data_IF_049796154239
#
_entry.id   IF_049796154239
#
_cell.length_a   1.000
_cell.length_b   1.000
_cell.length_c   1.000
_cell.angle_alpha   90.00
_cell.angle_beta   90.00
_cell.angle_gamma   90.00
#
_symmetry.space_group_name_H-M   'P 1'
#
loop_
_entity.id
_entity.type
_entity.pdbx_description
1 polymer ?
#
# COMPACT_ATOMS: atom_id res chain seq x y z
N UNK A 1 6.65 14.16 3.09
CA UNK A 1 5.61 13.46 3.94
C UNK A 1 6.37 12.57 4.65
N UNK A 2 5.94 11.49 5.97
CA UNK A 2 6.35 10.70 6.67
C UNK A 2 6.17 9.15 5.73
N UNK A 3 4.91 9.13 4.85
CA UNK A 3 5.25 8.17 3.62
C UNK A 3 6.65 7.83 2.92
N UNK A 4 7.24 8.93 2.25
CA UNK A 4 8.41 9.45 1.53
C UNK A 4 9.50 8.36 2.01
N UNK A 5 9.28 8.43 3.36
CA UNK A 5 10.47 7.81 4.10
C UNK A 5 10.39 6.62 4.73
N UNK A 6 9.32 5.91 3.77
CA UNK A 6 8.90 4.21 4.57
C UNK A 6 9.21 3.63 3.45
N UNK A 7 9.18 2.07 3.28
CA UNK A 7 9.99 1.28 2.35
C UNK A 7 8.43 1.04 1.28
N UNK A 8 7.39 1.68 1.87
CA UNK A 8 6.08 1.49 1.08
C UNK A 8 6.25 2.64 -0.45
N UNK A 9 7.32 3.57 -0.14
CA UNK A 9 7.45 4.48 -0.61
C UNK A 9 8.35 4.05 -1.70
N UNK A 10 8.62 3.27 -2.19
CA UNK A 10 9.76 2.51 -2.53
C UNK A 10 10.35 1.30 -3.17
N UNK A 11 8.32 0.41 -2.85
CA UNK A 11 8.42 -0.69 -3.34
C UNK A 11 8.60 -1.03 -4.40
N UNK A 12 8.13 -0.38 -5.46
CA UNK A 12 8.38 -0.88 -7.10
C UNK A 12 9.58 -0.63 -7.52
N UNK A 13 10.56 0.65 -7.01
CA UNK A 13 12.24 0.23 -7.22
C UNK A 13 12.41 -0.38 -6.54
N UNK A 14 12.10 -1.73 -5.75
CA UNK A 14 12.67 -3.00 -5.55
C UNK A 14 12.62 -4.00 -6.55
N UNK A 15 11.65 -3.59 -7.48
CA UNK A 15 11.36 -5.05 -8.29
C UNK A 15 11.72 -4.14 -9.86
N UNK A 16 12.50 -3.30 -10.36
CA UNK A 16 12.97 -2.25 -10.95
C UNK A 16 14.49 -2.66 -11.14
N UNK A 17 14.80 -2.80 -9.82
CA UNK A 17 16.61 -3.36 -9.40
C UNK A 17 16.68 -4.95 -9.87
N UNK A 18 15.45 -5.54 -9.61
CA UNK A 18 16.11 -6.82 -10.14
C UNK A 18 15.01 -7.50 -11.69
N UNK A 19 14.45 -6.16 -12.03
CA UNK A 19 14.18 -6.37 -13.77
C UNK A 19 12.72 -7.34 -13.55
N UNK A 20 11.70 -7.49 -12.48
CA UNK A 20 10.77 -8.26 -12.34
C UNK A 20 9.65 -7.29 -11.69
N UNK A 21 9.83 -6.02 -12.36
CA UNK A 21 8.65 -5.25 -12.12
C UNK A 21 7.34 -5.34 -12.77
N UNK A 22 7.59 -6.56 -13.99
CA UNK A 22 6.39 -6.69 -14.80
C UNK A 22 5.78 -8.01 -14.67
N UNK A 23 6.49 -8.83 -13.88
CA UNK A 23 6.29 -9.65 -13.13
C UNK A 23 4.84 -9.65 -12.21
N UNK A 24 4.12 -10.62 -12.08
CA UNK A 24 2.37 -10.56 -11.94
C UNK A 24 2.17 -11.19 -10.39
N UNK A 25 3.64 -11.75 -9.70
CA UNK A 25 3.81 -12.26 -8.62
C UNK A 25 4.52 -11.31 -7.80
N UNK A 26 4.76 -10.33 -8.48
CA UNK A 26 5.33 -9.15 -7.74
C UNK A 26 4.63 -7.76 -7.70
N UNK A 27 4.28 -7.78 -8.68
CA UNK A 27 3.85 -6.33 -8.95
C UNK A 27 2.20 -6.07 -8.21
N UNK A 28 1.60 -7.22 -7.73
CA UNK A 28 0.38 -6.99 -7.60
C UNK A 28 0.73 -6.31 -5.59
N UNK A 29 1.76 -6.61 -4.87
CA UNK A 29 2.56 -5.58 -3.72
C UNK A 29 2.86 -5.19 -2.97
N UNK A 30 3.62 -4.23 -5.14
CA UNK A 30 4.59 -3.31 -4.81
C UNK A 30 3.73 -2.24 -5.60
N UNK A 31 2.64 -1.64 -6.09
CA UNK A 31 1.64 -0.96 -6.64
C UNK A 31 0.18 -0.36 -5.51
N UNK A 32 -0.32 0.65 -6.15
CA UNK A 32 -1.18 1.00 -5.29
C UNK A 32 -2.22 0.29 -6.04
N UNK A 33 -3.40 -0.15 -5.12
CA UNK A 33 -4.19 -0.92 -6.15
C UNK A 33 -4.51 -2.22 -6.99
N UNK A 34 -3.41 -2.70 -6.53
CA UNK A 34 -3.49 -3.95 -7.88
C UNK A 34 -4.49 -4.19 -8.37
N UNK A 35 -5.16 -4.46 -9.71
CA UNK A 35 -6.15 -5.06 -10.22
C UNK A 35 -7.58 -4.84 -9.88
N UNK A 36 -7.45 -3.67 -8.66
CA UNK A 36 -8.79 -3.11 -8.33
C UNK A 36 -9.29 -2.17 -9.11
N UNK A 37 -10.72 -1.73 -9.24
CA UNK A 37 -11.47 -0.73 -9.92
C UNK A 37 -10.20 0.65 -9.95
N UNK A 38 -10.10 1.55 -10.66
CA UNK A 38 -9.58 2.41 -10.54
C UNK A 38 -7.84 2.55 -10.17
N UNK A 39 -7.34 1.29 -9.94
CA UNK A 39 -6.06 1.49 -9.24
C UNK A 39 -5.28 0.94 -10.30
N UNK A 40 -4.03 0.09 -10.22
CA UNK A 40 -2.67 0.02 -10.94
C UNK A 40 -2.98 -1.21 -11.55
N UNK A 41 -2.70 -1.19 -12.80
CA UNK A 41 -2.04 -3.12 -13.80
C UNK A 41 -0.21 -2.80 -13.91
N UNK A 42 0.05 -3.48 -14.39
CA UNK A 42 1.40 -4.01 -14.64
C UNK A 42 1.62 -3.36 -15.82
N UNK A 43 0.82 -2.18 -16.58
CA UNK A 43 0.85 -1.59 -17.98
C UNK A 43 1.16 0.27 -17.50
N UNK A 44 0.31 0.22 -16.47
CA UNK A 44 -0.17 1.01 -15.59
C UNK A 44 0.01 1.93 -14.84
N UNK A 45 1.15 2.28 -14.38
CA UNK A 45 1.67 2.27 -12.90
C UNK A 45 2.05 3.35 -12.68
N UNK A 46 2.71 4.18 -13.72
CA UNK A 46 3.46 5.69 -13.20
C UNK A 46 2.38 6.75 -12.00
N UNK A 47 1.25 6.97 -11.95
CA UNK A 47 0.84 7.09 -10.92
C UNK A 47 0.02 6.51 -9.59
N UNK A 48 0.03 5.35 -9.70
CA UNK A 48 0.10 4.46 -8.92
C UNK A 48 1.45 3.70 -8.25
N UNK A 49 2.14 3.55 -8.70
CA UNK A 49 3.53 3.44 -8.57
C UNK A 49 3.79 3.14 -6.78
N UNK A 50 4.57 2.29 -6.21
CA UNK A 50 4.69 1.93 -5.20
C UNK A 50 3.46 2.14 -4.14
N UNK A 51 3.53 1.34 -2.96
CA UNK A 51 2.26 1.14 -1.88
C UNK A 51 1.97 2.69 -1.32
N UNK A 52 0.41 2.76 -1.67
CA UNK A 52 0.03 4.23 -1.49
C UNK A 52 -0.55 4.43 -0.31
N UNK A 53 -0.74 5.40 0.08
CA UNK A 53 -2.45 5.49 1.17
C UNK A 53 -3.44 4.47 1.00
N UNK A 54 -3.74 4.58 -0.13
CA UNK A 54 -4.73 4.08 -0.13
C UNK A 54 -5.03 2.30 -0.48
N UNK A 55 -3.78 1.85 -0.39
CA UNK A 55 -3.82 0.19 -0.23
C UNK A 55 -4.14 0.23 1.26
N UNK A 56 -3.73 1.03 2.23
CA UNK A 56 -4.39 0.72 3.52
C UNK A 56 -5.97 1.38 4.19
N UNK A 57 -5.68 2.78 3.18
CA UNK A 57 -7.04 3.60 3.78
C UNK A 57 -8.34 3.71 2.53
N UNK A 58 -7.90 2.62 1.42
CA UNK A 58 -9.24 2.48 0.71
C UNK A 58 -8.85 4.02 -0.47
N UNK A 59 -9.68 3.50 -1.30
CA UNK A 59 -9.33 4.25 -2.86
C UNK A 59 -10.22 5.92 -2.29
N UNK A 60 -9.23 6.72 -2.50
CA UNK A 60 -9.33 7.93 -2.21
C UNK A 60 -10.40 8.57 -3.14
N UNK A 61 -10.92 8.38 -4.55
CA UNK A 61 -11.64 9.52 -5.07
C UNK A 61 -13.07 9.71 -4.70
N UNK A 62 -13.47 9.11 -3.79
CA UNK A 62 -14.37 9.81 -3.09
C UNK A 62 -14.55 10.93 -2.09
N UNK A 63 -13.56 10.16 -1.44
CA UNK A 63 -13.11 11.45 -0.30
C UNK A 63 -12.29 12.56 -0.68
N UNK A 64 -11.53 12.75 -1.85
CA UNK A 64 -10.72 13.99 -2.80
C UNK A 64 -12.04 14.84 -2.88
N UNK A 65 -13.15 14.31 -3.48
CA UNK A 65 -14.58 14.95 -3.78
C UNK A 65 -15.40 16.01 -3.09
N UNK A 66 -15.30 14.79 -1.90
CA UNK A 66 -15.94 15.62 -0.64
C UNK A 66 -15.67 14.90 0.83
N UNK A 67 -13.85 15.44 1.70
CA UNK A 67 -12.73 15.08 2.25
C UNK A 67 -14.40 15.31 3.82
N UNK A 68 -15.08 16.26 3.93
CA UNK A 68 -15.80 16.14 4.62
C UNK A 68 -16.89 14.71 5.26
N UNK A 69 -17.61 14.51 4.26
CA UNK A 69 -17.98 13.04 4.40
C UNK A 69 -17.13 12.13 4.87
N UNK A 70 -17.70 11.66 6.35
CA UNK A 70 -17.27 10.37 6.84
C UNK A 70 -17.67 9.16 6.14
N UNK A 71 -16.39 8.09 6.50
CA UNK A 71 -16.75 6.79 6.12
C UNK A 71 -16.43 6.52 4.59
N UNK A 72 -15.91 7.60 3.72
CA UNK A 72 -15.21 7.43 2.30
C UNK A 72 -14.04 6.84 2.56
N UNK A 73 -13.01 6.48 3.32
CA UNK A 73 -11.98 5.87 3.65
C UNK A 73 -11.64 5.48 5.16
N UNK A 74 -11.18 4.04 5.26
CA UNK A 74 -10.80 3.49 6.21
C UNK A 74 -9.13 4.47 7.41
N UNK A 75 -10.27 4.89 8.36
CA UNK A 75 -9.47 5.67 9.10
C UNK A 75 -8.39 4.88 9.89
N UNK A 76 -8.39 3.83 10.41
CA UNK A 76 -8.05 2.76 11.14
C UNK A 76 -8.06 1.26 10.49
N UNK A 77 -6.82 1.46 9.39
CA UNK A 77 -6.52 -0.02 8.95
C UNK A 77 -6.47 -1.67 10.14
N UNK A 78 -7.17 -2.40 9.64
CA UNK A 78 -6.76 -3.82 10.59
C UNK A 78 -5.35 -4.03 10.33
N UNK A 79 -4.48 -4.29 10.96
CA UNK A 79 -2.86 -4.97 11.13
C UNK A 79 -3.20 -6.10 10.10
N UNK A 80 -4.08 -7.28 10.43
CA UNK A 80 -3.98 -8.26 9.34
C UNK A 80 -4.12 -7.98 8.13
N UNK A 81 -5.00 -6.82 7.06
CA UNK A 81 -4.34 -6.71 6.06
C UNK A 81 -3.46 -6.48 5.63
N UNK A 82 -2.04 -6.29 6.20
CA UNK A 82 -0.58 -6.24 5.93
C UNK A 82 -0.12 -7.82 5.48
N UNK A 83 -1.10 -8.66 5.95
CA UNK A 83 -0.29 -10.02 5.89
C UNK A 83 -1.55 -10.52 4.94
N UNK A 84 -2.42 -10.49 4.87
CA UNK A 84 -3.76 -10.84 3.86
C UNK A 84 -3.20 -10.37 2.45
N UNK A 85 -2.99 -9.35 2.52
CA UNK A 85 -2.98 -8.59 1.15
C UNK A 85 -1.51 -8.85 0.32
N UNK A 86 -0.24 -8.61 1.05
CA UNK A 86 1.02 -8.35 0.72
C UNK A 86 2.36 -9.32 1.84
N UNK A 87 2.09 -9.28 3.06
CA UNK A 87 3.50 -9.42 3.91
C UNK A 87 3.10 -11.18 4.50
N UNK A 88 3.27 -12.03 3.12
CA UNK A 88 2.69 -13.88 3.37
C UNK A 88 3.78 -14.81 2.43
N UNK A 89 3.86 -15.63 3.15
CA UNK A 89 4.82 -16.95 2.26
C UNK A 89 3.90 -16.86 0.75
N UNK A 90 4.80 -17.17 -0.22
CA UNK A 90 6.12 -17.57 0.28
C UNK A 90 7.29 -16.26 0.15
N UNK A 91 6.69 -15.65 -0.06
CA UNK A 91 7.93 -14.39 0.11
C UNK A 91 8.28 -13.55 1.39
N UNK A 92 7.31 -13.99 2.30
CA UNK A 92 7.94 -12.77 3.51
C UNK A 92 7.00 -14.26 4.94
N UNK A 93 7.77 -14.82 5.54
CA UNK A 93 7.62 -15.60 6.68
C UNK A 93 7.65 -14.88 8.05
N UNK A 94 6.65 -15.25 8.74
CA UNK A 94 7.06 -14.13 10.30
C UNK A 94 6.43 -13.40 10.12
N UNK A 95 5.67 -12.52 9.62
CA UNK A 95 5.55 -11.25 9.37
C UNK A 95 4.53 -10.69 10.97
N UNK A 96 4.95 -9.83 11.80
CA UNK A 96 4.38 -9.57 12.77
C UNK A 96 3.40 -7.79 12.28
N UNK A 97 2.40 -7.77 11.92
CA UNK A 97 1.80 -6.81 11.37
C UNK A 97 1.24 -5.72 12.13
N UNK A 98 1.33 -6.22 14.17
CA UNK A 98 1.03 -5.06 14.81
C UNK A 98 2.37 -3.96 15.01
N UNK A 99 3.54 -4.92 15.69
CA UNK A 99 4.66 -4.67 15.55
C UNK A 99 5.10 -3.88 14.17
N UNK A 100 5.13 -4.08 13.18
CA UNK A 100 5.63 -3.61 11.69
C UNK A 100 4.62 -1.97 11.56
N UNK A 101 3.67 -1.92 12.39
CA UNK A 101 2.55 -1.06 11.74
C UNK A 101 3.17 0.20 12.67
N UNK A 102 4.26 0.37 13.54
CA UNK A 102 5.21 1.56 14.35
C UNK A 102 5.88 2.18 13.54
N UNK A 103 6.34 0.94 12.00
CA UNK A 103 7.18 1.88 10.96
C UNK A 103 6.91 3.04 9.73
N UNK A 104 5.18 2.78 9.88
CA UNK A 104 4.89 3.51 8.89
C UNK A 104 3.89 4.76 9.52
N UNK A 105 3.53 4.59 10.60
CA UNK A 105 3.01 5.31 11.40
C UNK A 105 3.11 6.85 11.70
N UNK A 106 2.73 7.87 11.48
CA UNK A 106 2.91 9.30 11.35
C UNK A 106 2.18 9.98 12.84
N UNK A 107 2.85 10.99 12.64
CA UNK A 107 2.08 12.34 13.66
C UNK A 107 0.46 12.28 13.36
N UNK A 108 -0.49 11.77 14.43
CA UNK A 108 -2.18 12.06 14.76
C UNK A 108 -2.35 10.51 14.17
N UNK A 109 -1.08 9.29 13.60
CA UNK A 109 -1.54 7.91 13.90
C UNK A 109 -1.53 6.91 15.56
N UNK A 110 -1.97 6.99 16.22
CA UNK A 110 -1.56 6.72 17.44
C UNK A 110 -0.46 7.22 18.14
N UNK A 111 -0.53 7.66 19.62
CA UNK A 111 -0.37 6.90 20.70
C UNK A 111 -0.93 6.16 21.34
#
# INVERSE_FOLDING_TARGET
AVWNKTAHAHAYATLEKQFVEFNLDCVGCHVTGYEKPGGSTVTAVEKLKDVGCETCHGPGSLHANDPKKKGLIVTKPDPKSCVSECHHPPHVEGFDPVAKMQLVLGPGHGM
#
